data_IF_150788884781
#
_entry.id   IF_150788884781
#
_cell.length_a   1.000
_cell.length_b   1.000
_cell.length_c   1.000
_cell.angle_alpha   90.00
_cell.angle_beta   90.00
_cell.angle_gamma   90.00
#
_symmetry.space_group_name_H-M   'P 1'
#
loop_
_entity.id
_entity.type
_entity.pdbx_description
1 polymer ?
#
# COMPACT_ATOMS: atom_id res chain seq x y z
N UNK A 1 -19.64 25.08 19.59
CA UNK A 1 -20.65 23.93 19.27
C UNK A 1 -19.53 23.04 18.62
N UNK A 2 -18.13 22.31 19.07
CA UNK A 2 -17.65 21.85 17.89
C UNK A 2 -17.88 20.48 17.41
N UNK A 3 -17.97 20.48 16.48
CA UNK A 3 -18.39 19.23 15.51
C UNK A 3 -17.45 18.48 15.62
N UNK A 4 -17.40 17.58 16.26
CA UNK A 4 -16.70 16.30 16.11
C UNK A 4 -16.83 15.44 15.18
N UNK A 5 -16.03 15.93 14.04
CA UNK A 5 -16.00 15.16 12.72
C UNK A 5 -15.70 13.79 12.92
N UNK A 6 -16.53 12.47 13.27
CA UNK A 6 -15.94 11.26 13.28
C UNK A 6 -14.79 10.99 12.21
N UNK A 7 -13.94 10.67 12.90
CA UNK A 7 -12.46 10.02 12.06
C UNK A 7 -13.00 8.84 11.07
N UNK A 8 -13.20 9.40 9.78
CA UNK A 8 -14.05 8.32 9.10
C UNK A 8 -12.48 6.46 9.23
N UNK A 9 -13.06 5.73 9.95
CA UNK A 9 -12.14 4.58 9.89
C UNK A 9 -11.65 4.77 8.88
N UNK A 10 -10.00 4.49 8.79
CA UNK A 10 -9.55 4.05 7.50
C UNK A 10 -9.50 2.76 7.51
N UNK A 11 -10.09 2.87 6.17
CA UNK A 11 -10.31 1.14 5.58
C UNK A 11 -9.60 0.61 4.09
N UNK A 12 -8.68 0.08 4.62
CA UNK A 12 -8.51 -0.50 3.17
C UNK A 12 -9.42 -1.63 2.58
N UNK A 13 -10.40 -2.09 3.05
CA UNK A 13 -11.43 -2.88 2.56
C UNK A 13 -11.92 -1.89 0.73
N UNK A 14 -12.05 -3.06 0.19
CA UNK A 14 -12.32 -3.11 -1.76
C UNK A 14 -11.07 -2.96 -2.25
N UNK A 15 -11.32 -2.70 -3.85
CA UNK A 15 -10.03 -2.42 -5.10
C UNK A 15 -9.68 -1.42 -4.74
N UNK A 16 -8.19 -1.80 -4.84
CA UNK A 16 -6.78 -0.88 -5.48
C UNK A 16 -5.89 -1.23 -6.37
N UNK A 17 -5.20 -0.12 -6.70
CA UNK A 17 -4.59 -0.43 -7.85
C UNK A 17 -3.31 0.45 -7.04
N UNK A 18 -1.80 -1.14 -7.58
CA UNK A 18 -0.36 -0.79 -6.91
C UNK A 18 0.27 -0.32 -8.12
N UNK A 19 1.00 0.81 -7.93
CA UNK A 19 1.88 1.43 -8.49
C UNK A 19 3.04 1.39 -8.29
N UNK A 20 4.22 0.42 -8.81
CA UNK A 20 5.40 0.43 -8.23
C UNK A 20 6.63 1.79 -8.53
N UNK A 21 7.00 2.34 -8.07
CA UNK A 21 7.32 3.69 -8.26
C UNK A 21 9.18 3.64 -8.57
N UNK A 22 9.46 4.65 -9.14
CA UNK A 22 10.64 4.81 -10.00
C UNK A 22 11.35 3.54 -10.90
N UNK A 23 10.14 3.27 -11.69
CA UNK A 23 10.11 1.91 -12.37
C UNK A 23 8.86 1.40 -13.15
N UNK A 24 9.00 1.31 -15.00
CA UNK A 24 7.95 1.19 -15.32
C UNK A 24 7.47 -0.24 -15.00
N UNK A 25 6.59 -1.02 -14.66
CA UNK A 25 6.01 -2.49 -14.07
C UNK A 25 4.41 -2.26 -14.38
N UNK A 26 3.75 -3.33 -14.72
CA UNK A 26 2.38 -3.94 -14.84
C UNK A 26 1.39 -3.49 -13.20
N UNK A 27 0.82 -2.70 -13.73
CA UNK A 27 0.29 -2.62 -11.88
C UNK A 27 -0.25 -3.93 -11.16
N UNK A 28 -0.37 -3.90 -9.80
CA UNK A 28 -0.77 -4.33 -8.96
C UNK A 28 -2.25 -4.47 -8.73
N UNK A 29 -3.20 -5.35 -8.89
CA UNK A 29 -4.56 -5.18 -8.47
C UNK A 29 -5.02 -5.77 -7.55
N UNK A 30 -5.25 -5.47 -6.27
CA UNK A 30 -5.72 -6.17 -4.97
C UNK A 30 -7.34 -5.91 -4.48
N UNK A 31 -7.80 -6.97 -4.05
CA UNK A 31 -9.34 -6.80 -3.90
C UNK A 31 -9.15 -7.63 -1.85
N UNK A 32 -9.50 -6.08 -1.40
CA UNK A 32 -9.05 -6.21 -0.02
C UNK A 32 -10.19 -6.42 0.93
N UNK A 33 -9.93 -7.65 1.51
CA UNK A 33 -11.14 -7.82 2.68
C UNK A 33 -11.25 -7.29 4.08
N UNK A 34 -11.71 -7.23 5.19
CA UNK A 34 -11.09 -7.17 6.50
C UNK A 34 -12.57 -7.78 6.98
N UNK A 35 -11.87 -8.68 8.26
CA UNK A 35 -12.74 -9.11 9.23
C UNK A 35 -11.92 -8.76 10.66
N UNK A 36 -12.31 -7.85 11.04
CA UNK A 36 -11.42 -8.16 12.52
C UNK A 36 -10.11 -7.35 12.14
N UNK A 37 -9.04 -8.00 12.89
CA UNK A 37 -8.01 -7.89 12.37
C UNK A 37 -7.32 -8.61 11.26
N UNK A 38 -8.00 -9.44 10.96
CA UNK A 38 -7.50 -10.52 9.50
C UNK A 38 -7.85 -9.81 8.19
N UNK A 39 -7.04 -9.25 7.57
CA UNK A 39 -7.39 -8.92 6.41
C UNK A 39 -6.57 -10.10 5.40
N UNK A 40 -7.51 -9.92 3.79
CA UNK A 40 -7.58 -10.64 2.94
C UNK A 40 -7.26 -10.13 2.17
N UNK A 41 -6.20 -10.57 0.83
CA UNK A 41 -6.11 -9.47 -0.32
C UNK A 41 -5.94 -11.11 -0.86
N UNK A 42 -7.34 -10.52 -2.35
CA UNK A 42 -6.79 -10.94 -3.45
C UNK A 42 -6.17 -10.48 -4.21
N UNK A 43 -5.06 -10.87 -4.81
CA UNK A 43 -4.27 -10.23 -5.90
C UNK A 43 -3.71 -10.71 -7.30
N UNK A 44 -3.26 -9.95 -8.36
CA UNK A 44 -2.61 -10.28 -9.32
C UNK A 44 -1.85 -8.77 -9.95
N UNK A 45 -1.30 -9.22 -10.97
CA UNK A 45 -0.72 -7.96 -12.17
C UNK A 45 -1.78 -8.01 -12.87
N UNK A 46 -1.52 -6.56 -13.39
CA UNK A 46 -1.88 -6.25 -14.26
C UNK A 46 -2.21 -7.23 -15.74
N UNK A 47 -3.31 -7.88 -16.40
CA UNK A 47 -2.87 -8.71 -17.65
C UNK A 47 -2.68 -9.99 -17.44
N UNK A 48 -2.72 -10.22 -15.92
CA UNK A 48 -2.96 -11.43 -15.39
C UNK A 48 -4.36 -12.55 -15.34
N UNK A 49 -4.55 -13.38 -15.69
CA UNK A 49 -5.90 -14.28 -15.77
C UNK A 49 -6.62 -14.73 -14.64
N UNK A 50 -5.71 -14.54 -13.43
CA UNK A 50 -6.43 -15.29 -12.64
C UNK A 50 -5.56 -14.39 -10.83
N UNK A 51 -6.38 -14.26 -10.09
CA UNK A 51 -6.24 -14.11 -8.92
C UNK A 51 -5.09 -14.88 -7.57
N UNK A 52 -4.09 -14.55 -6.78
CA UNK A 52 -3.81 -15.51 -5.75
C UNK A 52 -4.43 -14.48 -4.58
N UNK A 53 -4.04 -15.55 -3.30
CA UNK A 53 -4.08 -15.04 -2.23
C UNK A 53 -3.37 -14.45 -1.60
N UNK A 54 -3.80 -13.44 -0.45
CA UNK A 54 -2.79 -13.07 0.70
C UNK A 54 -3.47 -13.08 1.81
N UNK A 55 -2.66 -13.18 2.75
CA UNK A 55 -3.37 -13.16 4.45
C UNK A 55 -2.35 -11.60 4.94
N UNK A 56 -2.98 -10.92 5.73
CA UNK A 56 -2.00 -9.48 6.52
C UNK A 56 -2.90 -9.54 7.82
N UNK A 57 -2.45 -8.67 8.46
CA UNK A 57 -3.34 -8.82 9.58
C UNK A 57 -3.03 -6.84 10.26
N UNK A 58 -4.27 -6.67 10.53
CA UNK A 58 -4.03 -5.02 10.81
C UNK A 58 -3.15 -4.34 12.53
N UNK A 59 -2.79 -3.41 12.48
CA UNK A 59 -1.96 -2.64 13.35
C UNK A 59 -2.82 -2.45 14.49
N UNK A 60 -2.87 -2.51 15.65
CA UNK A 60 -3.30 -2.19 16.68
C UNK A 60 -3.53 -0.32 17.08
N UNK A 61 -4.44 -0.13 17.03
CA UNK A 61 -4.42 1.89 16.86
C UNK A 61 -4.03 2.63 15.83
N UNK A 62 -2.96 1.89 14.84
CA UNK A 62 -3.03 2.51 13.31
C UNK A 62 -3.35 2.11 12.10
N UNK A 63 -3.99 3.53 11.35
CA UNK A 63 -4.05 3.04 9.89
C UNK A 63 -2.77 1.79 8.80
N UNK A 64 -2.75 1.27 9.48
CA UNK A 64 -2.01 0.28 9.02
C UNK A 64 -2.46 -1.48 9.31
N UNK A 65 -1.61 -2.06 8.35
CA UNK A 65 -1.75 -3.77 7.86
C UNK A 65 -0.10 -4.23 8.08
N UNK A 66 0.17 -5.02 8.43
CA UNK A 66 1.25 -6.35 8.16
C UNK A 66 1.14 -7.19 7.08
N UNK A 67 1.90 -7.21 6.22
CA UNK A 67 1.79 -8.39 4.89
C UNK A 67 2.84 -9.60 5.11
N UNK A 68 3.81 -9.47 6.15
CA UNK A 68 4.52 -10.16 6.40
C UNK A 68 5.14 -9.52 7.63
N UNK A 69 6.08 -10.24 8.06
CA UNK A 69 7.00 -9.73 9.57
C UNK A 69 7.84 -8.85 8.56
N UNK A 70 8.20 -8.28 7.97
CA UNK A 70 9.41 -7.30 7.28
C UNK A 70 8.15 -6.13 6.44
N UNK A 71 7.46 -6.27 5.89
CA UNK A 71 6.50 -5.71 5.24
C UNK A 71 5.22 -4.68 5.61
N UNK A 72 5.06 -3.87 5.49
CA UNK A 72 4.15 -2.93 6.38
C UNK A 72 3.14 -2.24 5.22
N UNK A 73 1.89 -2.04 5.27
CA UNK A 73 1.29 -1.03 4.71
C UNK A 73 0.90 0.09 5.56
N UNK A 74 0.78 0.99 5.34
CA UNK A 74 0.62 2.78 5.84
C UNK A 74 -0.28 3.47 5.09
N UNK A 75 -1.79 3.39 5.48
CA UNK A 75 -2.24 4.56 4.93
C UNK A 75 -2.23 5.91 4.95
N UNK A 76 -1.78 6.68 4.09
CA UNK A 76 -1.08 8.19 3.82
C UNK A 76 -2.37 9.25 3.79
N UNK A 77 -3.35 8.66 3.52
CA UNK A 77 -4.47 9.44 3.50
C UNK A 77 -5.68 8.68 2.90
N UNK A 78 -7.27 8.65 2.68
CA UNK A 78 -8.18 7.96 2.13
C UNK A 78 -8.12 7.47 1.13
N UNK A 79 -7.46 7.88 0.20
CA UNK A 79 -7.20 6.86 -1.53
C UNK A 79 -6.04 6.64 -1.43
N UNK A 80 -5.18 6.77 -0.64
CA UNK A 80 -3.97 5.74 -0.80
C UNK A 80 -3.04 5.34 0.29
N UNK A 81 -2.32 3.93 0.50
CA UNK A 81 -1.53 3.17 1.00
C UNK A 81 -0.39 2.88 0.48
N UNK A 82 1.12 2.92 1.20
CA UNK A 82 2.10 2.71 0.95
C UNK A 82 2.54 1.56 0.94
N UNK A 83 3.40 0.55 0.69
CA UNK A 83 4.37 -0.77 1.33
C UNK A 83 5.52 -0.38 0.75
N UNK A 84 6.38 -0.18 1.75
CA UNK A 84 7.77 0.36 1.70
C UNK A 84 8.87 -0.73 1.42
N UNK A 85 9.51 -1.10 -0.04
CA UNK A 85 10.92 -2.02 -0.35
C UNK A 85 9.57 -3.27 -0.53
N UNK A 86 8.79 -3.22 -0.68
CA UNK A 86 7.73 -4.39 -1.53
C UNK A 86 8.11 -5.09 -2.58
N UNK A 87 7.95 -4.56 -3.62
CA UNK A 87 8.01 -4.63 -5.19
C UNK A 87 9.70 -5.15 -5.01
N UNK A 88 10.25 -6.41 -5.40
CA UNK A 88 11.53 -6.84 -5.41
C UNK A 88 11.88 -7.47 -6.64
N UNK A 89 13.73 -6.66 -6.91
CA UNK A 89 13.97 -7.42 -8.32
C UNK A 89 15.47 -8.03 -8.03
N UNK A 90 15.03 -9.34 -8.97
CA UNK A 90 16.53 -9.72 -8.45
C UNK A 90 17.03 -10.30 -10.13
N UNK A 91 18.23 -10.16 -10.30
CA UNK A 91 19.34 -10.93 -10.82
C UNK A 91 19.91 -12.50 -10.77
N UNK A 92 19.39 -13.49 -11.12
CA UNK A 92 19.90 -14.31 -10.54
C UNK A 92 19.30 -14.60 -9.42
N UNK A 93 20.10 -15.31 -8.50
CA UNK A 93 19.47 -15.44 -6.86
C UNK A 93 20.12 -14.09 -6.10
N UNK A 94 20.80 -13.30 -6.86
CA UNK A 94 20.96 -12.04 -5.96
C UNK A 94 19.71 -10.98 -5.95
N UNK A 95 19.40 -10.29 -4.69
CA UNK A 95 18.07 -9.63 -4.64
C UNK A 95 18.97 -8.10 -5.60
N UNK A 96 18.50 -7.16 -6.51
CA UNK A 96 19.29 -6.19 -6.78
C UNK A 96 18.72 -4.86 -6.52
N UNK A 97 17.27 -5.15 -6.12
CA UNK A 97 16.21 -3.67 -6.24
C UNK A 97 15.19 -3.66 -4.98
N UNK A 98 14.82 -3.27 -4.70
CA UNK A 98 13.32 -3.01 -4.02
C UNK A 98 12.86 -1.62 -4.27
N UNK A 99 11.38 -1.53 -4.01
CA UNK A 99 10.78 -0.32 -4.98
C UNK A 99 9.43 -0.42 -3.63
N UNK A 100 9.21 1.11 -3.37
CA UNK A 100 7.92 1.45 -2.61
C UNK A 100 6.31 0.87 -4.02
N UNK A 101 5.76 0.48 -3.29
CA UNK A 101 4.48 0.64 -3.54
C UNK A 101 3.34 1.53 -3.49
N UNK A 102 3.15 2.60 -4.38
CA UNK A 102 1.69 2.91 -3.87
C UNK A 102 0.58 2.54 -4.33
N UNK A 103 -0.46 2.17 -3.51
CA UNK A 103 -1.83 1.39 -4.06
C UNK A 103 -2.70 2.66 -3.61
N UNK A 104 -3.57 2.86 -4.97
CA UNK A 104 -4.48 3.79 -5.19
C UNK A 104 -5.63 3.10 -4.95
N UNK A 105 -6.60 4.38 -4.83
CA UNK A 105 -8.43 3.91 -5.02
C UNK A 105 -8.40 4.27 -6.82
N UNK A 106 -9.24 3.16 -7.37
CA UNK A 106 -9.56 2.98 -9.34
C UNK A 106 -10.01 4.58 -9.02
N UNK A 107 -9.52 5.28 -10.64
CA UNK A 107 -9.74 6.34 -10.97
C UNK A 107 -8.81 7.35 -10.68
N UNK A 108 -8.96 8.69 -10.48
CA UNK A 108 -8.40 10.12 -10.50
C UNK A 108 -7.01 9.61 -9.13
N UNK A 109 -7.30 9.18 -8.10
CA UNK A 109 -6.57 8.88 -7.06
C UNK A 109 -4.98 8.75 -7.62
N UNK A 110 -4.96 7.47 -8.83
CA UNK A 110 -3.89 6.82 -9.34
C UNK A 110 -3.22 7.91 -10.02
N UNK A 111 -3.83 8.77 -10.54
CA UNK A 111 -2.65 10.03 -11.22
C UNK A 111 -1.70 11.08 -10.14
N UNK A 112 -1.70 10.88 -9.05
CA UNK A 112 -1.40 11.02 -7.73
C UNK A 112 -0.44 10.20 -7.30
N UNK A 113 -0.45 9.20 -7.59
CA UNK A 113 0.51 7.86 -6.43
C UNK A 113 1.86 9.15 -6.36
N UNK A 114 2.29 9.24 -7.11
CA UNK A 114 4.15 9.42 -7.74
C UNK A 114 4.26 10.57 -6.42
N UNK A 115 3.63 11.90 -6.88
CA UNK A 115 3.23 12.69 -5.73
C UNK A 115 3.37 12.40 -4.50
N UNK A 116 2.30 11.56 -3.90
CA UNK A 116 1.92 11.16 -2.64
C UNK A 116 3.04 10.35 -1.85
N UNK A 117 3.94 9.79 -2.89
CA UNK A 117 4.98 9.00 -2.69
C UNK A 117 6.14 9.61 -2.09
N UNK A 118 6.35 10.59 -2.51
CA UNK A 118 7.65 12.08 -2.83
C UNK A 118 7.33 12.52 -1.33
N UNK A 119 6.19 13.08 -1.19
CA UNK A 119 5.70 13.97 0.02
C UNK A 119 5.62 12.84 1.40
N UNK A 120 5.25 11.82 1.02
CA UNK A 120 5.61 10.44 1.93
C UNK A 120 6.90 10.26 2.63
N UNK A 121 8.15 10.05 1.22
CA UNK A 121 9.38 9.79 1.72
C UNK A 121 10.28 11.08 2.44
N UNK A 122 9.83 12.37 2.14
CA UNK A 122 9.94 13.62 2.83
C UNK A 122 9.70 14.06 4.45
N UNK A 123 8.32 13.07 4.96
CA UNK A 123 8.00 13.44 6.12
C UNK A 123 8.72 12.03 6.65
N UNK A 124 9.24 11.07 6.22
CA UNK A 124 10.26 10.11 6.91
C UNK A 124 11.30 10.39 7.16
N UNK A 125 12.40 11.31 6.14
CA UNK A 125 13.51 11.76 6.74
C UNK A 125 13.31 12.93 7.25
N UNK A 126 12.19 13.52 7.63
CA UNK A 126 12.53 14.80 9.03
C UNK A 126 12.27 13.97 10.43
N UNK A 127 11.71 13.16 9.95
CA UNK A 127 11.89 12.11 11.39
C UNK A 127 12.91 11.31 11.91
N UNK A 128 13.65 11.04 10.79
CA UNK A 128 15.02 10.43 10.76
C UNK A 128 16.17 11.04 11.87
N UNK A 129 15.54 12.70 11.32
CA UNK A 129 16.48 13.73 11.96
C UNK A 129 16.30 14.44 13.35
N UNK A 130 15.46 13.74 14.05
CA UNK A 130 15.26 13.83 15.46
C UNK A 130 15.34 12.93 16.46
#
# INVERSE_FOLDING_TARGET
>A
MSEDVPAQPWQFTGRWIGETQEIDRPAHIWEIRQAGKQVRIDHLWEGEGSFRKMLATMVDGQAAFHLSDVHRAVMVDPQHFIIEGWDTFYEGDELVAKYDVVFSRPGIAELTAHQVWLEWKKRQSAKSDE
#
